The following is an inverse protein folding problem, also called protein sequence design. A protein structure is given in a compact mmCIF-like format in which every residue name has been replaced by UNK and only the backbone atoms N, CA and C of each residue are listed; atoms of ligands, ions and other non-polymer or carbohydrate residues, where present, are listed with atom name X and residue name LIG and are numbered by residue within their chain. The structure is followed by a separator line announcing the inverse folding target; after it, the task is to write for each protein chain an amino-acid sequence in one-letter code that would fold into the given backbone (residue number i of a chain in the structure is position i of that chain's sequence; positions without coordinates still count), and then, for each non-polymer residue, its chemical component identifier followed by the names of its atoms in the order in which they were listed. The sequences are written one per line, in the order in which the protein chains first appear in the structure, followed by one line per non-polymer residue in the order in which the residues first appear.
data_IF_726985491617
#
_entry.id   IF_726985491617
#
_cell.length_a   1.000
_cell.length_b   1.000
_cell.length_c   1.000
_cell.angle_alpha   90.00
_cell.angle_beta   90.00
_cell.angle_gamma   90.00
#
_symmetry.space_group_name_H-M   'P 1'
#
loop_
_entity.id
_entity.type
_entity.pdbx_description
1 polymer ?
#
# COMPACT_ATOMS: atom_id res chain seq x y z
N UNK A 1 -4.37 -0.98 1.58
CA UNK A 1 -4.62 -2.93 2.27
C UNK A 1 -3.13 -3.29 2.39
N UNK A 2 -2.85 -3.11 3.84
CA UNK A 2 -1.26 -3.24 4.17
C UNK A 2 -0.74 -4.91 4.06
N UNK A 3 -1.61 -5.79 4.72
CA UNK A 3 -1.75 -6.89 4.29
C UNK A 3 -1.24 -8.18 2.89
N UNK A 4 -1.44 -7.04 1.66
CA UNK A 4 -0.93 -7.87 0.62
C UNK A 4 0.28 -7.99 0.50
N UNK A 5 1.04 -6.87 0.90
CA UNK A 5 2.25 -6.82 0.43
C UNK A 5 3.06 -7.28 2.27
N UNK A 6 2.66 -6.48 2.89
CA UNK A 6 2.56 -6.71 4.43
C UNK A 6 2.85 -7.81 5.29
N UNK A 7 2.25 -8.89 4.67
CA UNK A 7 1.78 -9.62 5.49
C UNK A 7 1.88 -11.85 4.96
N UNK A 8 2.49 -12.76 5.37
CA UNK A 8 2.28 -14.17 4.26
C UNK A 8 0.92 -14.14 3.88
N UNK A 9 -0.09 -13.82 4.15
CA UNK A 9 -1.54 -14.21 3.91
C UNK A 9 -2.01 -12.71 4.11
N UNK A 10 -2.62 -12.37 2.88
CA UNK A 10 -3.56 -10.70 2.78
C UNK A 10 -4.81 -10.95 3.48
N UNK A 11 -5.36 -10.06 4.17
CA UNK A 11 -7.09 -9.93 4.90
C UNK A 11 -8.23 -10.21 4.08
N UNK A 12 -7.62 -10.43 2.60
CA UNK A 12 -8.61 -10.84 1.46
C UNK A 12 -8.80 -12.34 1.08
N UNK A 13 -7.38 -12.71 1.00
CA UNK A 13 -7.36 -14.32 0.88
C UNK A 13 -7.68 -14.69 2.16
N UNK A 14 -7.09 -14.77 3.69
CA UNK A 14 -7.66 -15.08 4.62
C UNK A 14 -9.33 -14.45 4.88
N UNK A 15 -9.97 -13.71 4.21
CA UNK A 15 -11.26 -13.18 4.11
C UNK A 15 -12.38 -14.58 3.57
N UNK A 16 -11.83 -15.21 2.28
CA UNK A 16 -11.79 -16.03 1.56
C UNK A 16 -11.90 -16.83 2.20
N UNK A 17 -10.36 -17.87 2.91
CA UNK A 17 -10.57 -18.88 3.41
C UNK A 17 -11.25 -19.30 4.39
N UNK A 18 -11.69 -17.88 5.32
CA UNK A 18 -12.52 -18.25 6.04
C UNK A 18 -13.95 -18.37 6.10
N UNK A 19 -14.64 -17.85 4.42
CA UNK A 19 -16.34 -17.94 4.54
C UNK A 19 -16.31 -19.31 3.94
N UNK A 20 -15.20 -19.89 3.19
CA UNK A 20 -15.48 -20.95 2.05
C UNK A 20 -14.80 -22.44 3.23
N UNK A 21 -14.36 -22.36 4.19
CA UNK A 21 -14.20 -23.02 5.33
C UNK A 21 -12.88 -23.74 5.00
N UNK A 22 -11.61 -23.10 4.57
CA UNK A 22 -10.42 -23.58 4.36
C UNK A 22 -9.04 -22.99 5.36
N UNK A 23 -8.60 -24.00 5.48
CA UNK A 23 -7.45 -23.64 6.46
C UNK A 23 -7.15 -22.25 6.31
N UNK A 24 -6.95 -21.43 7.22
CA UNK A 24 -6.27 -19.95 7.35
C UNK A 24 -4.72 -20.17 7.41
N UNK A 25 -4.30 -19.15 6.16
CA UNK A 25 -3.12 -18.38 6.07
C UNK A 25 -2.67 -18.19 7.28
N UNK A 26 -1.22 -17.77 7.38
CA UNK A 26 -0.07 -17.47 8.42
C UNK A 26 -0.42 -15.99 8.07
N UNK A 27 -0.15 -15.14 9.10
CA UNK A 27 -0.66 -13.38 9.59
C UNK A 27 0.68 -13.18 9.81
N UNK A 28 1.75 -14.02 9.73
CA UNK A 28 3.24 -12.74 10.04
C UNK A 28 3.81 -12.21 9.47
N UNK A 29 3.91 -11.04 9.70
CA UNK A 29 4.38 -9.76 9.59
C UNK A 29 6.01 -10.06 8.73
N UNK A 30 5.92 -9.70 6.97
CA UNK A 30 7.23 -9.91 5.98
C UNK A 30 7.76 -8.33 6.19
N UNK A 31 8.97 -8.33 6.40
CA UNK A 31 9.38 -6.80 6.33
C UNK A 31 8.98 -5.77 7.44
N UNK A 32 9.78 -4.65 6.88
CA UNK A 32 9.23 -3.06 7.32
C UNK A 32 8.46 -3.29 6.47
N UNK A 33 6.75 -2.91 6.60
CA UNK A 33 5.74 -2.46 5.86
C UNK A 33 4.89 -0.67 6.31
N UNK A 34 4.89 -0.34 5.55
CA UNK A 34 4.00 0.59 5.68
C UNK A 34 2.94 0.98 4.42
N UNK A 35 1.23 1.69 4.63
CA UNK A 35 0.91 1.86 3.72
C UNK A 35 0.47 3.39 3.68
N UNK A 36 0.70 4.00 2.39
CA UNK A 36 0.49 5.31 2.22
C UNK A 36 -1.69 5.25 0.96
N UNK A 37 -2.73 6.19 2.05
CA UNK A 37 -3.48 6.23 1.17
C UNK A 37 -3.51 7.26 0.48
N UNK A 38 -4.03 7.18 -1.12
CA UNK A 38 -4.20 8.85 -1.85
C UNK A 38 -5.58 9.02 -1.52
N UNK A 39 -5.38 10.46 -1.53
CA UNK A 39 -7.08 11.23 -1.42
C UNK A 39 -6.97 12.18 -2.02
N UNK A 40 -8.20 11.88 -2.93
CA UNK A 40 -8.92 13.07 -4.03
C UNK A 40 -7.59 13.22 -4.89
N UNK A 41 -6.30 13.38 -5.17
CA UNK A 41 -5.75 12.77 -5.97
C UNK A 41 -4.10 11.55 -5.73
N UNK A 42 -3.90 11.30 -7.04
CA UNK A 42 -2.57 10.20 -6.99
C UNK A 42 -1.48 11.04 -7.54
N UNK A 43 0.03 10.75 -7.51
CA UNK A 43 1.03 11.33 -8.28
C UNK A 43 1.22 10.35 -9.45
N UNK A 44 1.64 10.72 -10.27
CA UNK A 44 2.23 10.27 -11.74
C UNK A 44 2.24 8.39 -11.10
N UNK A 45 2.01 7.99 -11.96
CA UNK A 45 1.74 6.13 -11.52
C UNK A 45 3.89 5.77 -11.77
N UNK A 46 4.42 6.32 -12.78
CA UNK A 46 5.69 6.28 -12.93
C UNK A 46 6.86 6.87 -11.79
N UNK A 47 6.27 7.98 -11.19
CA UNK A 47 6.86 8.50 -9.85
C UNK A 47 7.19 7.82 -8.85
N UNK A 48 5.63 7.24 -8.52
CA UNK A 48 5.10 5.55 -7.27
C UNK A 48 5.89 4.74 -7.77
N UNK A 49 5.78 4.00 -8.85
CA UNK A 49 6.97 2.88 -9.49
C UNK A 49 7.99 3.27 -9.69
N UNK A 50 8.81 4.21 -10.01
CA UNK A 50 10.15 4.76 -9.67
C UNK A 50 11.00 4.28 -8.49
N UNK A 51 10.16 4.03 -7.35
CA UNK A 51 10.23 3.93 -5.89
C UNK A 51 10.50 2.15 -6.10
N UNK A 52 11.48 1.26 -6.44
CA UNK A 52 11.34 0.33 -6.38
C UNK A 52 10.71 -1.18 -5.46
N UNK A 53 10.46 -0.71 -3.99
CA UNK A 53 9.73 -1.35 -2.67
C UNK A 53 8.65 -0.86 -2.72
N UNK A 54 8.18 -0.01 -3.75
CA UNK A 54 7.02 0.21 -3.46
C UNK A 54 5.52 -0.37 -4.56
N UNK A 55 4.58 -0.93 -4.13
CA UNK A 55 3.53 -1.29 -4.14
C UNK A 55 2.53 -0.58 -4.76
N UNK A 56 2.38 -0.03 -5.87
CA UNK A 56 0.77 1.02 -6.28
C UNK A 56 -0.56 0.06 -6.81
N UNK A 57 -1.36 0.56 -5.69
CA UNK A 57 -3.16 0.17 -5.85
C UNK A 57 -3.79 1.18 -6.85
N UNK A 58 -4.41 1.09 -7.64
CA UNK A 58 -5.37 1.86 -8.06
C UNK A 58 -6.90 1.15 -8.01
N UNK A 59 -7.79 1.90 -7.62
CA UNK A 59 -9.44 1.45 -7.57
C UNK A 59 -10.05 1.98 -9.08
N UNK A 60 -9.66 2.82 -10.09
CA UNK A 60 -10.54 2.88 -10.98
C UNK A 60 -11.37 3.60 -10.37
N UNK A 61 -10.98 4.57 -9.46
CA UNK A 61 -11.87 5.59 -9.87
C UNK A 61 -11.52 7.34 -10.17
N UNK A 62 -12.17 7.95 -10.49
CA UNK A 62 -12.12 9.27 -10.54
C UNK A 62 -11.70 10.24 -9.34
N UNK A 63 -10.82 10.91 -9.95
CA UNK A 63 -10.62 12.22 -8.78
C UNK A 63 -11.35 12.68 -7.98
N UNK A 64 -11.43 12.98 -7.02
CA UNK A 64 -12.54 14.05 -6.36
C UNK A 64 -12.28 14.30 -4.58
N UNK A 65 -12.71 15.26 -4.63
CA UNK A 65 -12.23 15.98 -3.01
C UNK A 65 -12.26 14.87 -1.92
N UNK A 66 -10.90 14.38 -0.93
CA UNK A 66 -11.90 13.85 0.21
C UNK A 66 -11.76 12.45 -0.57
N UNK A 67 -11.84 11.61 -1.45
CA UNK A 67 -11.72 10.13 -2.52
C UNK A 67 -10.80 9.64 -2.59
N UNK A 68 -10.68 8.48 -1.62
CA UNK A 68 -9.83 7.52 -1.78
C UNK A 68 -9.65 6.79 -2.98
N UNK A 69 -8.79 7.42 -3.62
CA UNK A 69 -8.68 6.88 -4.90
C UNK A 69 -7.64 5.84 -4.92
N UNK A 70 -6.68 5.62 -4.62
CA UNK A 70 -6.07 4.44 -4.34
C UNK A 70 -4.65 4.63 -3.59
N UNK A 71 -4.12 3.34 -2.99
CA UNK A 71 -3.02 3.22 -1.98
C UNK A 71 -1.65 2.75 -2.49
N UNK A 72 -1.02 2.91 -2.17
CA UNK A 72 0.88 2.17 -2.02
C UNK A 72 1.26 1.47 -0.62
N UNK A 73 1.75 0.55 -0.65
CA UNK A 73 2.39 -0.58 0.24
C UNK A 73 3.87 -0.33 0.12
N UNK A 74 4.70 0.34 0.68
CA UNK A 74 6.36 0.20 0.77
C UNK A 74 6.73 -1.18 1.79
N UNK A 75 7.27 -1.82 1.22
CA UNK A 75 7.80 -2.66 1.73
C UNK A 75 9.34 -3.45 1.80
N UNK A 76 9.98 -3.17 2.94
CA UNK A 76 11.71 -3.44 2.58
C UNK A 76 12.00 -4.73 4.01
N UNK A 77 13.40 -4.99 3.80
CA UNK A 77 13.74 -5.91 4.82
C UNK A 77 14.86 -5.08 5.45
N UNK A 78 15.26 -3.59 5.34
CA UNK A 78 15.95 -3.34 6.38
C UNK A 78 15.20 -1.95 7.13
N UNK A 79 15.41 -1.98 8.57
CA UNK A 79 14.34 -0.30 8.96
C UNK A 79 15.08 1.00 8.31
N UNK A 80 16.55 0.74 7.85
CA UNK A 80 17.05 2.28 7.04
C UNK A 80 16.52 2.13 5.96
N UNK A 81 16.44 1.26 4.75
CA UNK A 81 15.68 1.43 3.45
C UNK A 81 14.31 1.79 3.77
N UNK A 82 14.10 1.26 4.76
CA UNK A 82 12.28 2.07 5.17
C UNK A 82 12.28 3.06 5.33
N UNK A 83 12.91 3.57 5.92
CA UNK A 83 12.74 5.12 7.07
C UNK A 83 13.23 6.29 5.69
N UNK A 84 13.97 5.92 4.61
CA UNK A 84 14.51 6.73 3.25
C UNK A 84 12.97 6.40 2.40
N UNK A 85 12.38 5.23 2.09
CA UNK A 85 11.82 5.18 1.20
C UNK A 85 10.15 5.71 1.81
N UNK A 86 9.53 5.59 2.96
CA UNK A 86 8.75 6.26 3.55
C UNK A 86 8.56 7.80 3.34
N UNK A 87 9.97 8.32 3.54
CA UNK A 87 9.97 9.58 3.57
C UNK A 87 9.83 10.12 2.01
N UNK A 88 10.07 9.47 0.83
CA UNK A 88 10.43 9.73 -0.33
C UNK A 88 8.86 9.20 -0.69
N UNK A 89 8.36 8.38 -0.04
CA UNK A 89 6.68 8.11 -0.63
C UNK A 89 5.73 9.28 0.38
N UNK A 90 5.95 9.25 1.06
CA UNK A 90 5.18 10.78 1.87
C UNK A 90 5.36 11.87 1.29
N UNK A 91 6.48 12.17 0.84
CA UNK A 91 6.66 13.87 0.03
C UNK A 91 6.12 13.17 -1.75
N UNK A 92 5.59 12.45 -2.07
CA UNK A 92 5.02 12.10 -3.22
C UNK A 92 3.81 12.23 -2.71
N UNK A 93 3.70 11.93 -2.27
CA UNK A 93 1.95 11.90 -1.60
C UNK A 93 1.45 13.39 -1.02
N UNK A 94 2.29 14.19 -0.39
CA UNK A 94 1.87 15.34 -0.16
C UNK A 94 1.56 16.39 -1.39
N UNK A 95 2.23 16.22 -3.00
CA UNK A 95 2.20 16.83 -3.78
C UNK A 95 0.77 16.53 -4.59
N UNK A 96 0.01 15.51 -4.01
CA UNK A 96 -1.48 15.42 -4.53
C UNK A 96 -2.29 15.50 -3.54
N UNK A 97 -2.05 15.59 -2.17
CA UNK A 97 -2.84 15.25 -1.12
C UNK A 97 -4.55 16.89 -1.33
N UNK A 98 -5.59 16.66 -1.15
CA UNK A 98 -6.15 17.31 -1.45
C UNK A 98 -7.54 16.97 0.02
N UNK A 99 -7.24 16.63 0.90
CA UNK A 99 -7.75 16.05 1.87
C UNK A 99 -8.47 17.45 2.51
#
# INVERSE_FOLDING_TARGET
HWTIEGSETSQFENHLRAIIDWPLGATHSIGYAAMQNFIGGVPASEKLLSLSQVHLHLYDKAARKGRKIAHATARTDSLESFTDLIASLTALAKQSDDS
#
